data_IF_014699916071
#
_entry.id   IF_014699916071
#
_cell.length_a   1.000
_cell.length_b   1.000
_cell.length_c   1.000
_cell.angle_alpha   90.00
_cell.angle_beta   90.00
_cell.angle_gamma   90.00
#
_symmetry.space_group_name_H-M   'P 1'
#
loop_
_entity.id
_entity.type
_entity.pdbx_description
1 polymer ?
#
# COMPACT_ATOMS: atom_id res chain seq x y z
N UNK A 1 -8.61 2.93 10.12
CA UNK A 1 -9.52 2.64 9.30
C UNK A 1 -9.34 3.49 8.05
N UNK A 2 -8.98 2.74 7.13
CA UNK A 2 -7.98 3.02 6.08
C UNK A 2 -8.82 3.38 4.92
N UNK A 3 -8.80 5.14 4.64
CA UNK A 3 -9.71 5.37 3.87
C UNK A 3 -8.44 6.69 2.88
N UNK A 4 -7.11 6.27 3.74
CA UNK A 4 -6.01 7.47 2.79
C UNK A 4 -5.82 6.36 1.27
N UNK A 5 -5.98 5.04 1.43
CA UNK A 5 -5.62 4.63 -0.06
C UNK A 5 -5.92 4.76 -1.15
N UNK A 6 -7.39 4.98 -1.05
CA UNK A 6 -8.64 5.36 -2.32
C UNK A 6 -7.50 6.40 -3.53
N UNK A 7 -6.44 7.61 -3.74
CA UNK A 7 -6.15 8.12 -4.56
C UNK A 7 -4.73 7.42 -4.64
N UNK A 8 -4.66 6.52 -3.82
CA UNK A 8 -2.85 5.70 -4.73
C UNK A 8 -2.65 4.32 -4.92
N UNK A 9 -4.04 3.78 -3.99
CA UNK A 9 -4.21 2.26 -4.86
C UNK A 9 -4.94 2.44 -5.92
N UNK A 10 -6.03 3.51 -6.21
CA UNK A 10 -7.13 3.17 -7.51
C UNK A 10 -7.04 4.73 -7.66
N UNK A 11 -5.33 5.44 -8.07
CA UNK A 11 -5.62 6.42 -9.16
C UNK A 11 -6.03 6.39 -10.08
N UNK A 12 -7.00 5.56 -11.28
CA UNK A 12 -7.05 5.46 -12.13
C UNK A 12 -9.04 6.43 -12.06
N UNK A 13 -9.32 6.18 -10.54
CA UNK A 13 -10.95 6.89 -9.92
C UNK A 13 -10.52 7.52 -8.92
N UNK A 14 -9.68 7.34 -7.98
CA UNK A 14 -9.58 8.82 -7.46
C UNK A 14 -7.94 10.02 -7.63
N UNK A 15 -8.40 11.45 -7.57
CA UNK A 15 -7.27 12.19 -7.68
C UNK A 15 -6.40 12.31 -6.60
N UNK A 16 -7.72 12.83 -5.57
CA UNK A 16 -7.61 13.22 -4.44
C UNK A 16 -8.60 12.55 -3.02
N UNK A 17 -8.04 12.79 -1.85
CA UNK A 17 -8.59 12.58 -0.36
C UNK A 17 -8.61 13.76 0.37
N UNK A 18 -9.65 14.09 1.29
CA UNK A 18 -9.79 14.92 2.73
C UNK A 18 -10.27 14.15 3.63
N UNK A 19 -9.98 13.87 4.69
CA UNK A 19 -10.82 13.22 5.91
C UNK A 19 -11.24 14.85 6.43
N UNK A 20 -12.76 14.59 6.79
CA UNK A 20 -13.79 15.05 7.26
C UNK A 20 -14.31 15.19 8.29
N UNK A 21 -14.11 14.17 9.06
CA UNK A 21 -14.73 13.40 10.17
C UNK A 21 -13.98 12.07 10.43
N UNK A 22 -13.86 11.30 11.65
CA UNK A 22 -13.84 9.91 11.95
C UNK A 22 -14.28 9.51 13.47
N UNK A 23 -14.48 8.61 13.90
CA UNK A 23 -14.76 8.02 14.58
C UNK A 23 -14.87 6.66 14.95
N UNK A 24 -14.88 5.91 15.81
CA UNK A 24 -15.49 4.70 16.31
C UNK A 24 -16.56 3.78 15.22
N UNK A 25 -17.25 4.96 14.52
CA UNK A 25 -18.76 4.78 13.43
C UNK A 25 -18.06 4.48 12.22
N UNK A 26 -16.88 5.18 11.86
CA UNK A 26 -16.89 5.46 10.24
C UNK A 26 -15.69 6.29 10.17
N UNK A 27 -15.89 6.72 9.21
CA UNK A 27 -15.42 7.93 8.48
C UNK A 27 -16.08 8.55 6.93
N UNK A 28 -16.23 10.11 7.44
CA UNK A 28 -16.40 10.58 5.82
C UNK A 28 -15.55 11.70 5.01
N UNK A 29 -15.41 11.44 4.44
CA UNK A 29 -14.31 12.30 3.48
C UNK A 29 -14.86 12.73 1.72
N UNK A 30 -13.65 13.51 2.09
CA UNK A 30 -14.10 14.67 0.68
C UNK A 30 -13.16 13.99 -0.20
N UNK A 31 -13.74 13.27 -1.41
CA UNK A 31 -12.68 12.53 -2.53
C UNK A 31 -12.61 13.71 -4.25
N UNK A 32 -11.87 13.39 -4.80
CA UNK A 32 -12.05 13.86 -6.17
C UNK A 32 -11.59 12.50 -7.17
N UNK A 33 -13.01 12.34 -8.04
CA UNK A 33 -13.20 11.70 -8.88
C UNK A 33 -12.38 11.87 -10.05
N UNK A 34 -12.04 10.55 -10.68
CA UNK A 34 -10.87 10.24 -12.25
C UNK A 34 -11.85 10.34 -12.83
N UNK A 35 -12.14 10.04 -14.28
CA UNK A 35 -11.16 11.43 -14.81
C UNK A 35 -12.17 12.16 -15.22
N UNK A 36 -13.07 12.55 -14.76
CA UNK A 36 -14.30 13.72 -14.64
C UNK A 36 -14.08 14.51 -13.80
N UNK A 37 -13.11 14.34 -12.62
CA UNK A 37 -12.84 16.00 -12.22
C UNK A 37 -13.37 16.54 -11.00
N UNK A 38 -15.09 15.02 -10.99
CA UNK A 38 -16.13 15.75 -9.68
C UNK A 38 -15.18 15.32 -8.57
N UNK A 39 -16.05 16.40 -7.26
CA UNK A 39 -16.17 16.06 -6.06
C UNK A 39 -16.90 15.80 -5.33
N UNK A 40 -16.88 14.50 -4.84
CA UNK A 40 -17.91 13.91 -4.27
C UNK A 40 -17.27 13.94 -2.21
N UNK A 41 -18.53 13.54 -1.55
CA UNK A 41 -18.35 13.51 -0.13
C UNK A 41 -18.47 12.51 -0.07
N UNK A 42 -18.34 11.39 0.69
CA UNK A 42 -18.49 10.07 1.13
C UNK A 42 -18.25 9.61 2.95
N UNK A 43 -19.24 9.08 3.08
CA UNK A 43 -19.05 8.11 4.72
C UNK A 43 -18.96 6.98 4.35
N UNK A 44 -18.69 6.19 5.13
CA UNK A 44 -18.23 4.74 5.59
C UNK A 44 -18.97 4.71 6.83
N UNK A 45 -20.25 4.02 7.24
CA UNK A 45 -20.35 3.14 7.99
C UNK A 45 -20.12 1.96 8.54
N UNK A 46 -19.61 1.59 10.15
CA UNK A 46 -19.41 -0.18 10.36
C UNK A 46 -20.19 -0.06 11.45
N UNK A 47 -21.06 -1.48 11.01
CA UNK A 47 -22.10 -2.14 11.81
C UNK A 47 -21.27 -3.48 12.27
N UNK A 48 -20.07 -3.22 13.16
CA UNK A 48 -19.37 -4.57 13.43
C UNK A 48 -20.75 -5.77 13.92
N UNK A 49 -21.12 -5.38 14.85
CA UNK A 49 -22.14 -6.36 15.27
C UNK A 49 -22.74 -6.98 14.15
N UNK A 50 -22.85 -6.52 13.06
CA UNK A 50 -24.04 -6.85 11.91
C UNK A 50 -23.32 -7.67 10.40
N UNK A 51 -21.56 -7.84 10.87
CA UNK A 51 -21.31 -8.11 10.00
C UNK A 51 -21.00 -6.90 9.20
N UNK A 52 -21.39 -5.92 8.64
CA UNK A 52 -21.94 -4.93 7.65
C UNK A 52 -21.20 -4.06 8.23
N UNK A 53 -20.52 -3.24 6.31
CA UNK A 53 -20.64 -1.44 6.36
C UNK A 53 -21.14 -1.27 5.25
N UNK A 54 -21.53 -0.01 5.52
CA UNK A 54 -22.15 1.03 4.29
C UNK A 54 -21.33 2.06 3.71
N UNK A 55 -21.45 2.60 2.33
CA UNK A 55 -20.66 3.64 1.88
C UNK A 55 -22.03 4.43 1.41
N UNK A 56 -21.87 5.74 1.40
CA UNK A 56 -23.22 6.67 1.14
C UNK A 56 -22.45 7.56 0.52
N UNK A 57 -22.89 8.35 -0.74
CA UNK A 57 -22.26 9.89 -0.90
C UNK A 57 -23.32 10.54 -0.72
N UNK A 58 -22.63 11.42 0.50
CA UNK A 58 -23.33 12.39 1.08
C UNK A 58 -23.37 13.95 0.52
N UNK A 59 -22.61 14.03 -0.51
CA UNK A 59 -22.67 15.58 -1.80
C UNK A 59 -21.80 14.77 -3.10
N UNK A 60 -22.36 16.13 -4.04
CA UNK A 60 -21.67 16.00 -4.97
C UNK A 60 -22.46 14.96 -6.05
N UNK A 61 -21.48 14.37 -7.06
CA UNK A 61 -22.30 13.45 -8.27
C UNK A 61 -23.14 12.08 -7.40
N UNK A 62 -23.92 11.67 -7.56
CA UNK A 62 -24.48 9.97 -7.23
C UNK A 62 -25.08 10.68 -5.80
N UNK A 63 -25.59 11.69 -5.05
CA UNK A 63 -25.96 12.43 -3.96
C UNK A 63 -26.96 11.10 -3.75
N UNK A 64 -27.00 11.17 -2.05
CA UNK A 64 -27.79 9.44 -1.66
C UNK A 64 -28.29 8.06 -2.31
N UNK A 65 -26.78 8.14 -3.40
CA UNK A 65 -26.11 6.43 -3.37
C UNK A 65 -26.00 5.99 -2.03
N UNK A 66 -25.89 5.09 -2.12
CA UNK A 66 -25.80 4.17 -0.74
C UNK A 66 -25.12 2.86 -1.64
N UNK A 67 -23.94 1.99 -0.71
CA UNK A 67 -23.34 0.63 -1.20
C UNK A 67 -23.32 -0.20 0.49
N UNK A 68 -24.17 -1.54 0.01
CA UNK A 68 -24.06 -1.91 1.43
C UNK A 68 -23.18 -3.43 1.14
N UNK A 69 -22.20 -3.64 2.15
CA UNK A 69 -21.67 -4.83 2.11
C UNK A 69 -21.98 -5.33 3.40
N UNK A 70 -22.36 -6.93 3.27
CA UNK A 70 -22.31 -7.86 4.09
C UNK A 70 -20.69 -8.72 3.90
N UNK A 71 -20.29 -9.03 5.17
CA UNK A 71 -19.32 -10.20 5.58
C UNK A 71 -19.93 -11.57 5.70
N UNK A 72 -20.13 -12.57 5.27
CA UNK A 72 -20.20 -13.91 5.68
C UNK A 72 -19.18 -14.47 6.69
N UNK A 73 -18.85 -15.28 7.25
CA UNK A 73 -17.37 -15.99 7.79
C UNK A 73 -18.30 -17.50 7.09
N UNK A 74 -17.24 -17.66 6.13
CA UNK A 74 -17.83 -19.21 5.60
C UNK A 74 -16.87 -20.26 6.05
N UNK A 75 -15.53 -19.93 6.80
CA UNK A 75 -14.37 -20.89 6.94
C UNK A 75 -13.23 -19.60 7.48
N UNK A 76 -12.18 -20.73 8.34
CA UNK A 76 -10.88 -19.85 8.89
C UNK A 76 -10.12 -19.09 7.66
N UNK A 77 -10.60 -19.66 6.83
CA UNK A 77 -9.80 -18.78 5.39
C UNK A 77 -10.91 -18.09 4.57
N UNK A 78 -12.01 -18.13 4.68
CA UNK A 78 -12.99 -17.74 3.77
C UNK A 78 -14.17 -17.10 3.86
N UNK A 79 -14.38 -15.79 2.95
CA UNK A 79 -15.60 -14.83 3.55
C UNK A 79 -16.24 -14.50 2.39
N UNK A 80 -17.58 -14.67 2.69
CA UNK A 80 -18.70 -14.41 2.02
C UNK A 80 -19.02 -13.10 1.99
N UNK A 81 -18.46 -12.20 0.48
CA UNK A 81 -19.31 -11.18 0.11
C UNK A 81 -20.70 -10.93 -0.44
N UNK A 82 -21.46 -10.11 -0.14
CA UNK A 82 -22.23 -9.79 -0.97
C UNK A 82 -22.12 -8.05 -0.43
N UNK A 83 -22.40 -7.28 -1.69
CA UNK A 83 -22.31 -6.03 -2.09
C UNK A 83 -23.81 -5.50 -2.87
N UNK A 84 -24.69 -4.87 -2.40
CA UNK A 84 -25.98 -4.16 -2.62
C UNK A 84 -26.01 -2.77 -3.15
N UNK A 85 -26.18 -2.06 -4.61
CA UNK A 85 -26.21 -0.80 -4.49
C UNK A 85 -27.81 -0.44 -4.80
N UNK A 86 -27.50 0.35 -3.66
CA UNK A 86 -28.84 1.15 -3.85
C UNK A 86 -28.94 2.97 -4.32
N UNK A 87 -29.17 3.03 -5.77
CA UNK A 87 -28.95 4.16 -6.62
C UNK A 87 -30.51 4.83 -6.35
N UNK A 88 -30.60 6.48 -6.03
CA UNK A 88 -32.02 6.61 -6.25
C UNK A 88 -31.85 7.36 -7.27
N UNK A 89 -33.07 7.32 -7.73
CA UNK A 89 -33.40 7.90 -9.53
C UNK A 89 -33.06 7.44 -10.41
N UNK A 90 -32.93 5.99 -10.47
CA UNK A 90 -32.62 4.95 -11.98
C UNK A 90 -33.74 4.92 -12.80
N UNK A 91 -33.33 5.68 -14.08
CA UNK A 91 -34.35 5.13 -15.22
C UNK A 91 -34.44 3.97 -15.25
N UNK A 92 -35.11 2.86 -15.71
CA UNK A 92 -34.59 1.84 -16.15
C UNK A 92 -34.08 1.35 -17.19
N UNK A 93 -33.82 2.31 -18.03
CA UNK A 93 -33.21 2.28 -19.52
C UNK A 93 -31.54 2.06 -18.98
N UNK A 94 -31.10 3.15 -18.05
CA UNK A 94 -29.97 3.60 -17.59
C UNK A 94 -29.19 1.97 -16.73
N UNK A 95 -30.08 0.99 -15.96
CA UNK A 95 -30.06 0.42 -15.19
C UNK A 95 -29.07 -0.51 -15.39
N UNK A 96 -29.12 -1.48 -16.43
CA UNK A 96 -27.90 -2.25 -17.32
C UNK A 96 -26.62 -2.10 -17.17
N UNK A 97 -26.92 -0.82 -17.95
CA UNK A 97 -24.86 -0.26 -18.18
C UNK A 97 -24.11 0.35 -17.23
N UNK A 98 -25.44 1.11 -15.84
CA UNK A 98 -24.56 1.53 -14.83
C UNK A 98 -24.31 0.38 -13.41
N UNK A 99 -25.47 -1.12 -14.26
CA UNK A 99 -24.92 -1.91 -12.96
C UNK A 99 -23.56 -2.63 -13.68
N UNK A 100 -23.16 -2.84 -14.90
CA UNK A 100 -21.92 -3.56 -15.28
C UNK A 100 -21.20 -2.33 -15.11
N UNK A 101 -21.04 -1.13 -15.20
CA UNK A 101 -20.30 -0.68 -14.90
C UNK A 101 -19.78 -0.23 -13.42
N UNK A 102 -20.92 -0.47 -12.28
CA UNK A 102 -20.63 -0.46 -10.57
C UNK A 102 -20.22 -1.84 -10.52
N UNK A 103 -20.36 -2.82 -11.28
CA UNK A 103 -19.52 -4.30 -10.98
C UNK A 103 -18.42 -4.00 -10.90
N UNK A 104 -18.33 -3.56 -12.27
CA UNK A 104 -16.88 -3.41 -12.66
C UNK A 104 -15.42 -2.71 -11.80
N UNK A 105 -16.35 -1.98 -11.36
CA UNK A 105 -15.83 -0.92 -10.31
C UNK A 105 -15.48 -1.67 -9.12
N UNK A 106 -16.28 -2.21 -8.72
CA UNK A 106 -15.86 -2.40 -7.58
C UNK A 106 -15.22 -3.91 -7.19
N UNK A 107 -15.78 -4.73 -8.37
CA UNK A 107 -14.50 -5.46 -8.62
C UNK A 107 -13.02 -5.54 -8.85
N UNK A 108 -13.06 -4.04 -9.16
CA UNK A 108 -11.57 -3.81 -9.03
C UNK A 108 -11.19 -3.48 -7.79
N UNK A 109 -11.81 -2.31 -7.21
CA UNK A 109 -11.94 -2.47 -5.69
C UNK A 109 -11.29 -3.57 -4.79
N UNK A 110 -12.27 -4.59 -4.29
CA UNK A 110 -12.19 -5.45 -3.87
C UNK A 110 -11.07 -5.99 -4.14
N UNK A 111 -10.55 -6.46 -5.27
CA UNK A 111 -9.62 -6.90 -5.35
C UNK A 111 -8.23 -6.48 -5.04
N UNK A 112 -8.19 -4.92 -5.42
CA UNK A 112 -7.12 -4.16 -4.66
C UNK A 112 -6.85 -4.63 -3.16
N UNK A 113 -8.13 -4.44 -2.67
CA UNK A 113 -8.19 -4.06 -0.85
C UNK A 113 -7.94 -5.82 -0.42
N UNK A 114 -7.96 -6.78 -1.34
CA UNK A 114 -7.85 -8.09 -0.76
C UNK A 114 -6.71 -8.27 -0.79
N UNK A 115 -5.56 -7.88 -2.31
CA UNK A 115 -4.61 -8.29 -1.90
C UNK A 115 -3.81 -7.40 -1.29
N UNK A 116 -3.92 -6.10 -0.90
CA UNK A 116 -3.74 -5.16 0.27
C UNK A 116 -3.51 -5.81 1.43
N UNK A 117 -4.55 -6.27 1.74
CA UNK A 117 -5.06 -7.08 3.09
C UNK A 117 -4.39 -8.56 3.20
N UNK A 118 -4.33 -9.36 2.28
CA UNK A 118 -3.68 -10.35 2.44
C UNK A 118 -2.41 -10.19 2.39
N UNK A 119 -1.45 -9.23 1.69
CA UNK A 119 -0.02 -9.12 1.94
C UNK A 119 0.28 -8.62 3.32
N UNK A 120 -0.66 -7.61 3.93
CA UNK A 120 -0.75 -7.20 5.46
C UNK A 120 -0.43 -8.81 6.49
N UNK A 121 -1.44 -9.58 6.58
CA UNK A 121 -1.90 -11.09 6.57
C UNK A 121 -0.35 -11.81 6.91
N UNK A 122 -0.37 -12.07 5.75
CA UNK A 122 1.32 -12.56 5.39
C UNK A 122 2.25 -12.05 5.94
N UNK A 123 2.77 -10.51 5.89
CA UNK A 123 3.89 -9.96 7.13
C UNK A 123 3.26 -10.14 8.77
N UNK A 124 1.90 -10.39 8.89
CA UNK A 124 1.81 -10.40 10.14
C UNK A 124 2.01 -11.69 10.92
N UNK A 125 1.63 -12.54 10.52
CA UNK A 125 1.55 -13.65 10.69
C UNK A 125 3.17 -14.27 10.56
N UNK A 126 3.84 -13.92 9.75
CA UNK A 126 5.04 -14.42 9.69
C UNK A 126 5.68 -14.43 11.12
N UNK A 127 6.67 -15.28 11.36
CA UNK A 127 7.53 -15.36 12.80
C UNK A 127 8.66 -14.65 12.28
N UNK A 128 8.96 -13.53 12.57
CA UNK A 128 10.42 -12.58 12.53
C UNK A 128 11.30 -14.14 12.76
N UNK A 129 12.23 -14.43 12.56
CA UNK A 129 13.32 -15.03 12.89
C UNK A 129 14.19 -13.64 13.59
N UNK A 130 14.83 -14.08 14.84
CA UNK A 130 15.64 -13.70 16.04
C UNK A 130 16.79 -13.41 14.79
N UNK A 131 17.23 -11.62 15.13
CA UNK A 131 18.56 -11.34 14.26
C UNK A 131 19.69 -12.02 14.79
N UNK A 132 20.24 -12.99 14.01
CA UNK A 132 21.17 -14.19 14.34
C UNK A 132 22.47 -13.12 13.51
N UNK A 133 22.62 -12.04 14.97
CA UNK A 133 23.45 -10.70 14.45
C UNK A 133 25.04 -11.37 14.15
N UNK A 134 25.19 -11.51 13.10
CA UNK A 134 26.47 -11.85 12.11
C UNK A 134 26.25 -11.23 10.22
N UNK A 135 27.02 -11.22 10.15
CA UNK A 135 27.44 -10.16 8.42
C UNK A 135 27.06 -11.98 7.29
N UNK A 136 25.90 -11.95 7.04
CA UNK A 136 25.52 -12.32 6.38
C UNK A 136 25.78 -11.85 5.21
N UNK A 137 26.50 -12.48 4.01
CA UNK A 137 26.89 -12.27 2.85
C UNK A 137 26.00 -11.95 2.06
N UNK A 138 25.79 -10.75 1.52
CA UNK A 138 25.25 -10.21 -0.03
C UNK A 138 26.20 -11.32 -0.87
N UNK A 139 25.81 -12.63 -1.43
CA UNK A 139 26.67 -13.93 -2.07
C UNK A 139 27.27 -13.08 -3.02
N UNK A 140 28.76 -12.36 -3.05
CA UNK A 140 30.04 -12.04 -3.79
C UNK A 140 29.51 -12.16 -5.30
N UNK A 141 28.70 -10.68 -5.44
CA UNK A 141 28.59 -10.19 -6.77
C UNK A 141 30.12 -8.99 -6.99
N UNK A 142 30.53 -9.24 -8.55
CA UNK A 142 31.24 -8.07 -8.51
C UNK A 142 30.59 -6.61 -8.67
N UNK A 143 30.91 -5.37 -8.41
CA UNK A 143 29.93 -4.28 -8.25
C UNK A 143 29.05 -4.34 -9.94
N UNK A 144 29.98 -4.71 -10.91
CA UNK A 144 29.54 -4.78 -12.35
C UNK A 144 27.97 -5.32 -12.56
N UNK A 145 28.12 -7.06 -12.14
CA UNK A 145 27.22 -7.24 -12.10
C UNK A 145 25.91 -7.30 -11.44
N UNK A 146 26.07 -6.45 -10.23
CA UNK A 146 24.81 -6.31 -9.27
C UNK A 146 24.58 -4.65 -9.55
N UNK A 147 25.43 -4.03 -10.62
CA UNK A 147 24.65 -3.11 -11.16
C UNK A 147 24.13 -3.07 -12.48
N UNK A 148 24.64 -4.19 -13.27
CA UNK A 148 23.46 -4.70 -13.88
C UNK A 148 22.50 -5.40 -13.90
N UNK A 149 21.94 -5.48 -12.63
CA UNK A 149 20.82 -5.86 -11.99
C UNK A 149 19.55 -5.19 -11.87
N UNK A 150 20.56 -4.13 -10.98
CA UNK A 150 19.44 -2.99 -10.52
C UNK A 150 18.12 -2.37 -10.85
N UNK A 151 17.48 -2.21 -10.06
CA UNK A 151 16.88 -2.69 -8.94
C UNK A 151 16.95 -3.68 -8.79
N UNK A 152 17.19 -3.92 -7.56
CA UNK A 152 17.75 -6.09 -6.89
C UNK A 152 16.72 -6.28 -5.62
N UNK A 153 16.15 -6.96 -5.25
CA UNK A 153 15.55 -7.56 -4.48
C UNK A 153 16.41 -8.53 -3.50
N UNK A 154 16.99 -8.47 -2.54
CA UNK A 154 17.77 -9.48 -1.79
C UNK A 154 17.40 -9.47 -0.54
N UNK A 155 18.00 -10.59 0.03
CA UNK A 155 16.94 -10.99 1.79
C UNK A 155 18.55 -11.20 2.72
N UNK A 156 18.38 -10.77 4.31
CA UNK A 156 19.25 -11.05 4.76
C UNK A 156 18.87 -11.36 5.81
N UNK A 157 19.04 -12.26 6.78
CA UNK A 157 18.07 -13.09 7.70
C UNK A 157 16.77 -12.69 7.98
N UNK A 158 16.26 -13.26 6.88
CA UNK A 158 14.72 -13.72 6.69
C UNK A 158 14.22 -12.52 5.97
N UNK A 159 15.12 -11.12 6.17
CA UNK A 159 14.05 -10.02 5.78
C UNK A 159 14.97 -9.46 4.67
N UNK A 160 13.78 -9.10 3.56
CA UNK A 160 14.22 -8.59 2.28
C UNK A 160 14.45 -7.07 2.41
N UNK A 161 14.76 -6.47 1.50
CA UNK A 161 15.49 -5.05 1.37
C UNK A 161 16.13 -5.38 -0.48
N UNK A 162 15.51 -3.84 -0.92
CA UNK A 162 15.61 -3.72 -2.53
C UNK A 162 17.04 -2.78 -2.48
N UNK A 163 18.08 -3.20 -3.11
CA UNK A 163 19.33 -2.31 -3.23
C UNK A 163 18.83 -1.49 -4.33
N UNK A 164 19.54 -0.55 -4.64
CA UNK A 164 19.23 0.84 -5.68
C UNK A 164 20.51 1.56 -5.96
N UNK A 165 20.93 2.30 -7.06
CA UNK A 165 22.18 3.14 -7.35
C UNK A 165 21.61 4.25 -6.72
N UNK A 166 21.83 5.27 -6.14
CA UNK A 166 21.92 6.70 -5.91
C UNK A 166 22.81 7.34 -5.79
N UNK A 167 23.28 8.22 -6.84
CA UNK A 167 24.66 9.42 -7.00
C UNK A 167 25.50 8.84 -6.98
N UNK A 168 25.66 6.77 -8.20
CA UNK A 168 27.13 6.18 -7.92
C UNK A 168 27.12 5.60 -6.89
N UNK A 169 26.45 5.36 -5.49
CA UNK A 169 26.95 4.64 -4.37
C UNK A 169 25.56 3.60 -4.86
N UNK A 170 25.93 2.42 -3.94
CA UNK A 170 24.67 1.65 -3.85
C UNK A 170 23.86 1.40 -2.53
N UNK A 171 22.61 1.45 -2.10
CA UNK A 171 21.80 1.70 -1.39
C UNK A 171 20.83 0.44 -1.07
N UNK A 172 20.85 0.25 -0.13
CA UNK A 172 19.79 -1.11 0.51
C UNK A 172 18.61 -0.38 1.57
N UNK A 173 17.27 -0.38 1.53
CA UNK A 173 16.42 0.08 1.71
C UNK A 173 15.13 -0.94 2.34
N UNK A 174 14.66 -1.35 3.38
CA UNK A 174 12.74 -2.00 3.66
C UNK A 174 12.11 -1.64 2.59
N UNK A 175 12.01 -3.10 1.89
CA UNK A 175 10.84 -3.12 1.20
C UNK A 175 9.31 -2.99 1.47
N UNK A 176 9.08 -2.98 3.12
CA UNK A 176 7.89 -2.68 3.59
C UNK A 176 7.55 -1.72 4.15
N UNK A 177 6.61 -0.76 3.94
CA UNK A 177 6.38 0.27 4.47
C UNK A 177 5.72 0.45 5.47
N UNK A 178 6.18 1.33 6.72
CA UNK A 178 6.21 1.33 7.68
C UNK A 178 4.27 1.93 8.58
N UNK A 179 3.70 2.32 7.41
CA UNK A 179 2.72 2.90 7.75
C UNK A 179 1.58 1.83 7.77
N UNK A 180 1.56 1.16 6.65
CA UNK A 180 0.72 -0.05 6.75
C UNK A 180 1.08 -1.11 5.65
N UNK A 181 2.36 -1.12 5.84
CA UNK A 181 2.83 -2.58 5.26
C UNK A 181 2.84 -2.86 3.58
N UNK A 182 2.68 -1.36 2.73
CA UNK A 182 2.69 -1.59 1.76
C UNK A 182 3.80 -2.09 0.86
N UNK A 183 3.83 -2.56 0.08
CA UNK A 183 5.40 -2.77 -1.11
C UNK A 183 5.88 -1.64 -1.52
N UNK A 184 7.02 -1.50 -1.42
CA UNK A 184 8.14 -0.73 -1.57
C UNK A 184 9.38 -1.29 -2.55
N UNK A 185 9.22 -2.34 -3.29
CA UNK A 185 10.08 -3.11 -3.83
C UNK A 185 10.49 -2.91 -5.02
N UNK A 186 8.74 -2.81 -5.42
CA UNK A 186 8.75 -1.94 -7.15
C UNK A 186 8.69 -0.41 -6.92
N UNK A 187 8.65 0.24 -5.89
CA UNK A 187 8.38 1.88 -5.50
C UNK A 187 9.44 2.32 -6.65
N UNK A 188 8.71 3.33 -7.51
CA UNK A 188 9.95 4.17 -8.15
C UNK A 188 10.49 5.17 -7.50
N UNK A 189 11.80 5.24 -7.48
CA UNK A 189 13.03 5.85 -6.72
C UNK A 189 13.24 7.25 -7.83
N UNK A 190 12.93 8.10 -6.89
CA UNK A 190 12.87 9.89 -7.36
C UNK A 190 14.05 10.56 -6.35
N UNK A 191 14.35 11.14 -6.99
CA UNK A 191 15.60 12.33 -5.84
C UNK A 191 15.89 11.65 -4.77
N UNK A 192 16.38 10.66 -4.70
CA UNK A 192 16.32 9.67 -3.39
C UNK A 192 15.78 9.32 -2.62
N UNK A 193 14.19 9.56 -3.16
CA UNK A 193 12.61 9.40 -2.35
C UNK A 193 12.45 8.34 -2.88
N UNK A 194 11.50 6.93 -2.67
CA UNK A 194 10.71 6.46 -3.20
C UNK A 194 9.44 6.58 -2.65
N UNK A 195 8.11 6.33 -2.75
CA UNK A 195 7.04 6.96 -2.56
C UNK A 195 6.19 5.25 -2.78
N UNK A 196 5.16 5.12 -1.24
CA UNK A 196 4.42 4.04 -1.28
C UNK A 196 3.04 3.82 -2.41
N UNK A 197 3.24 3.31 -3.01
CA UNK A 197 2.06 3.12 -3.88
C UNK A 197 0.23 2.61 -3.17
N UNK A 198 0.56 2.37 -1.81
CA UNK A 198 -0.74 2.12 -1.19
C UNK A 198 -1.14 3.79 -0.80
N UNK A 199 -0.54 4.19 -0.26
CA UNK A 199 -0.99 5.47 0.59
C UNK A 199 -0.36 7.00 0.35
N UNK A 200 0.91 6.47 -0.84
CA UNK A 200 1.64 7.44 -0.97
C UNK A 200 2.78 8.58 -0.25
N UNK A 201 2.64 7.40 1.23
CA UNK A 201 4.03 7.73 2.09
C UNK A 201 5.16 7.71 1.40
N UNK A 202 6.42 9.00 1.78
CA UNK A 202 7.15 8.80 0.67
C UNK A 202 8.67 8.93 1.70
N UNK A 203 9.39 8.54 1.48
CA UNK A 203 10.82 7.84 2.54
C UNK A 203 12.18 8.12 1.41
N UNK A 204 12.66 8.91 2.13
CA UNK A 204 14.38 9.04 1.65
C UNK A 204 15.31 7.63 1.94
N UNK A 205 15.49 7.13 1.06
CA UNK A 205 16.40 5.91 0.73
C UNK A 205 17.40 5.65 1.63
N UNK A 206 18.17 6.97 1.86
CA UNK A 206 19.65 6.78 2.68
C UNK A 206 19.42 6.78 4.33
N UNK A 207 18.04 7.62 4.40
CA UNK A 207 18.05 7.48 5.94
C UNK A 207 16.93 6.59 6.83
N UNK A 208 15.93 6.33 5.37
CA UNK A 208 14.63 6.05 5.84
C UNK A 208 13.96 6.61 6.47
N UNK A 209 14.11 8.01 6.34
CA UNK A 209 13.16 8.82 7.17
C UNK A 209 12.16 9.36 6.25
N UNK A 210 10.93 9.06 6.99
CA UNK A 210 9.34 9.85 6.26
C UNK A 210 9.69 11.31 5.95
N UNK A 211 9.53 11.92 4.40
CA UNK A 211 9.96 13.04 4.21
C UNK A 211 8.78 13.95 4.03
N UNK A 212 7.35 13.33 4.49
CA UNK A 212 6.10 14.09 4.42
C UNK A 212 5.66 13.91 6.13
N UNK A 213 6.77 14.12 6.80
CA UNK A 213 6.64 14.64 8.52
C UNK A 213 5.70 13.48 9.52
N UNK A 214 5.62 12.29 9.08
CA UNK A 214 4.56 11.60 9.50
C UNK A 214 5.41 10.81 10.57
N UNK A 215 6.48 11.39 11.09
CA UNK A 215 7.00 10.64 12.06
C UNK A 215 7.70 9.08 11.58
N UNK A 216 7.41 8.81 10.81
CA UNK A 216 7.46 7.44 10.51
C UNK A 216 9.38 7.19 10.25
N UNK A 217 9.52 5.58 10.43
CA UNK A 217 11.47 5.79 9.36
C UNK A 217 10.52 4.34 8.68
N UNK A 218 11.17 4.17 7.89
CA UNK A 218 11.10 2.12 7.45
C UNK A 218 12.32 1.87 8.34
N UNK A 219 11.89 0.48 8.07
CA UNK A 219 12.83 -0.78 8.29
C UNK A 219 14.40 -0.71 9.18
N UNK A 220 15.58 -0.51 9.79
CA UNK A 220 16.76 -0.82 9.16
C UNK A 220 16.91 -1.44 8.38
N UNK A 221 17.62 -0.99 7.47
CA UNK A 221 18.86 -1.62 6.34
C UNK A 221 19.91 -2.01 6.77
N UNK A 222 20.43 -3.11 6.24
CA UNK A 222 22.25 -3.04 6.48
C UNK A 222 22.73 -1.92 5.12
N UNK A 223 23.80 -1.88 5.46
CA UNK A 223 24.90 -1.21 4.54
C UNK A 223 24.89 -2.03 3.22
N UNK A 224 25.67 -1.05 2.39
CA UNK A 224 25.88 -1.55 1.28
C UNK A 224 27.47 -1.54 0.96
N UNK A 225 28.17 -2.17 1.43
CA UNK A 225 30.04 -2.15 0.98
C UNK A 225 30.32 -2.71 -0.45
N UNK A 226 31.72 -2.10 -0.74
CA UNK A 226 32.36 -2.71 -1.97
C UNK A 226 33.34 -2.88 -1.32
N UNK A 227 33.71 -3.66 -1.52
CA UNK A 227 35.62 -4.26 -1.34
C UNK A 227 36.17 -3.85 -2.49
N UNK A 228 37.61 -2.33 -2.03
CA UNK A 228 38.32 -1.83 -3.22
C UNK A 228 39.17 -2.31 -3.90
N UNK A 229 39.49 -3.78 -3.23
CA UNK A 229 40.53 -4.26 -3.88
C UNK A 229 40.14 -5.39 -4.65
N UNK A 230 38.74 -5.73 -4.62
CA UNK A 230 38.10 -7.18 -5.10
C UNK A 230 37.15 -6.66 -6.29
N UNK A 231 36.55 -5.39 -5.58
CA UNK A 231 35.03 -4.94 -6.45
C UNK A 231 34.45 -5.90 -5.93
N UNK A 232 34.20 -6.51 -4.88
CA UNK A 232 32.74 -7.33 -4.18
C UNK A 232 32.03 -6.47 -3.70
N UNK A 233 30.52 -6.74 -3.88
CA UNK A 233 29.61 -5.80 -2.84
C UNK A 233 29.09 -6.71 -1.80
N UNK A 234 28.82 -6.26 -0.18
CA UNK A 234 28.30 -6.90 0.21
C UNK A 234 27.28 -6.32 1.09
N UNK A 235 26.34 -6.90 1.63
CA UNK A 235 25.31 -6.17 3.42
C UNK A 235 25.86 -6.53 4.17
N UNK A 236 26.31 -5.37 5.52
CA UNK A 236 26.80 -5.43 6.72
C UNK A 236 25.53 -4.73 7.43
N UNK A 237 25.34 -5.48 8.39
CA UNK A 237 24.05 -4.99 9.36
C UNK A 237 25.23 -3.88 10.55
N UNK A 238 24.73 -2.55 10.33
CA UNK A 238 25.74 -1.72 11.56
C UNK A 238 25.39 -2.45 12.78
N UNK A 239 26.83 -2.45 13.52
CA UNK A 239 27.25 -3.24 14.44
C UNK A 239 26.77 -3.10 16.02
N UNK A 240 25.77 -2.51 15.51
CA UNK A 240 25.15 -1.38 16.71
C UNK A 240 23.51 -0.80 16.77
N UNK A 241 22.57 -1.36 16.77
CA UNK A 241 21.23 -1.24 16.85
C UNK A 241 20.45 -2.08 17.19
#
# INVERSE_FOLDING_TARGET
>A
MDWEHLPWLYRSSFSDIKLLESGSWGWRVRVGLQPAGEVVDIELRIERDQGRYSTRTTAGVGEGSEIWTRLEPLSAQRTGIEVEFLLPNLIREQAEGLAVAYMRLYTQLWDGDEAMMMRCEQLLSRRRPARIGGDALLTRGALEDVRAQLPLVVELDGRPFRVVELDGALVAHSIVCPHSLGPLDDAPLEHGCIRCPWHGDRYDVRSGRSVDDQGLWLGPAPRVETDCNSQQVRLVWDASA
#
